data_IF_432921738441
#
_entry.id   IF_432921738441
#
_cell.length_a   1.000
_cell.length_b   1.000
_cell.length_c   1.000
_cell.angle_alpha   90.00
_cell.angle_beta   90.00
_cell.angle_gamma   90.00
#
_symmetry.space_group_name_H-M   'P 1'
#
loop_
_entity.id
_entity.type
_entity.pdbx_description
1 polymer ?
#
# COMPACT_ATOMS: atom_id res chain seq x y z
N UNK A 1 6.72 -3.67 0.55
CA UNK A 1 7.13 -4.32 -1.03
C UNK A 1 7.56 -5.78 -0.97
N UNK A 2 8.71 -5.94 0.11
CA UNK A 2 9.22 -7.16 0.37
C UNK A 2 8.10 -8.56 0.78
N UNK A 3 6.89 -8.31 1.31
CA UNK A 3 5.77 -9.41 1.27
C UNK A 3 5.35 -9.69 -0.19
N UNK A 4 5.40 -8.57 -1.09
CA UNK A 4 4.39 -8.71 -2.40
C UNK A 4 5.90 -9.66 -3.33
N UNK A 5 7.07 -9.20 -3.03
CA UNK A 5 8.14 -10.25 -3.70
C UNK A 5 7.95 -11.32 -3.46
N UNK A 6 7.54 -11.50 -2.02
CA UNK A 6 7.66 -13.16 -2.07
C UNK A 6 6.78 -14.04 -2.67
N UNK A 7 5.35 -13.30 -2.44
CA UNK A 7 4.19 -13.95 -2.68
C UNK A 7 4.24 -14.15 -4.59
N UNK A 8 4.55 -12.83 -5.14
CA UNK A 8 4.67 -12.88 -6.38
C UNK A 8 5.73 -12.89 -7.42
N UNK A 9 7.07 -13.08 -7.07
CA UNK A 9 7.83 -13.93 -7.90
C UNK A 9 8.47 -14.68 -7.40
N UNK A 10 8.19 -15.47 -5.69
CA UNK A 10 8.93 -16.39 -4.98
C UNK A 10 7.50 -17.33 -5.38
N UNK A 11 6.50 -16.87 -5.30
CA UNK A 11 4.77 -17.91 -4.78
C UNK A 11 4.86 -18.54 -3.64
N UNK A 12 5.62 -17.68 -2.56
CA UNK A 12 5.51 -18.16 -0.96
C UNK A 12 4.67 -17.01 -0.44
N UNK A 13 4.16 -17.58 0.68
CA UNK A 13 3.21 -16.88 1.83
C UNK A 13 4.65 -15.85 2.06
N UNK A 14 3.82 -15.06 3.03
CA UNK A 14 4.71 -13.93 3.27
C UNK A 14 5.31 -14.03 4.95
N UNK A 15 6.98 -13.96 5.01
CA UNK A 15 7.74 -14.73 6.13
C UNK A 15 8.61 -13.18 6.60
N UNK A 16 8.20 -13.05 8.00
CA UNK A 16 9.51 -11.91 8.62
C UNK A 16 9.13 -10.84 8.16
N UNK A 17 8.14 -10.36 7.77
CA UNK A 17 7.84 -8.99 7.59
C UNK A 17 7.19 -8.20 7.95
N UNK A 18 6.16 -8.68 9.50
CA UNK A 18 5.47 -8.16 10.20
C UNK A 18 6.20 -7.53 11.25
N UNK A 19 6.29 -6.10 11.54
CA UNK A 19 6.83 -5.37 12.73
C UNK A 19 5.58 -5.38 13.63
N UNK A 20 6.27 -5.03 15.09
CA UNK A 20 5.57 -4.27 15.99
C UNK A 20 5.16 -2.92 15.55
N UNK A 21 4.44 -2.17 15.87
CA UNK A 21 4.12 -1.13 15.06
C UNK A 21 4.73 -0.41 16.05
N UNK A 22 5.31 0.87 15.23
CA UNK A 22 5.82 2.23 15.63
C UNK A 22 5.12 3.45 15.20
N UNK A 23 5.24 3.89 16.16
CA UNK A 23 4.48 5.59 15.98
C UNK A 23 5.64 5.98 15.49
N UNK A 24 5.68 6.59 14.32
CA UNK A 24 6.33 7.84 13.79
C UNK A 24 6.50 9.49 14.18
N UNK A 25 5.10 9.53 14.55
CA UNK A 25 5.07 10.93 14.19
C UNK A 25 5.52 11.46 15.88
N UNK A 26 5.04 10.61 16.63
CA UNK A 26 6.04 10.57 18.27
C UNK A 26 7.40 10.55 18.15
N UNK A 27 7.89 9.44 17.35
CA UNK A 27 9.54 9.42 17.13
C UNK A 27 10.22 10.50 16.43
N UNK A 28 9.25 11.11 15.70
CA UNK A 28 9.78 12.22 15.06
C UNK A 28 10.02 13.23 16.34
N UNK A 29 8.95 13.46 17.19
CA UNK A 29 8.97 14.54 18.41
C UNK A 29 10.08 14.37 19.29
N UNK A 30 9.88 13.27 19.78
CA UNK A 30 11.19 12.59 20.52
C UNK A 30 12.49 12.94 20.26
N UNK A 31 12.63 13.50 18.74
CA UNK A 31 14.20 13.72 18.16
C UNK A 31 14.22 14.93 17.92
N UNK A 32 13.09 15.64 18.29
CA UNK A 32 13.05 17.59 18.45
C UNK A 32 12.38 17.49 17.08
N UNK A 33 12.27 17.18 16.13
CA UNK A 33 12.02 17.40 14.97
C UNK A 33 9.64 17.58 14.80
N UNK A 34 8.92 17.29 14.11
CA UNK A 34 7.57 17.31 14.27
C UNK A 34 7.09 15.92 13.59
N UNK A 35 5.86 15.62 14.23
CA UNK A 35 5.43 14.39 13.72
C UNK A 35 3.75 14.91 13.46
N UNK A 36 3.30 14.29 12.07
CA UNK A 36 1.56 14.06 11.86
C UNK A 36 1.39 12.95 11.47
N UNK A 37 0.17 12.57 12.34
CA UNK A 37 -0.61 11.54 11.51
C UNK A 37 -1.63 11.36 10.57
N UNK A 38 -1.86 10.71 9.78
CA UNK A 38 -2.70 10.95 8.45
C UNK A 38 -3.59 9.73 8.60
N UNK A 39 -4.88 9.36 8.72
CA UNK A 39 -5.83 8.19 8.81
C UNK A 39 -7.20 8.59 7.53
N UNK A 40 -7.09 9.88 7.35
CA UNK A 40 -8.17 9.96 6.52
C UNK A 40 -7.89 10.51 5.49
N UNK A 41 -8.33 10.21 3.85
CA UNK A 41 -7.61 11.26 2.56
C UNK A 41 -7.77 12.19 2.28
N UNK A 42 -9.50 13.07 3.29
CA UNK A 42 -9.23 14.50 3.32
C UNK A 42 -8.44 15.25 4.14
N UNK A 43 -7.83 14.40 4.79
CA UNK A 43 -6.51 15.43 5.67
C UNK A 43 -4.88 15.35 4.95
N UNK A 44 -5.08 14.96 3.99
CA UNK A 44 -3.72 14.49 3.65
C UNK A 44 -2.95 15.69 2.99
N UNK A 45 -4.03 16.46 2.34
CA UNK A 45 -3.57 18.03 1.69
C UNK A 45 -3.60 19.23 2.82
N UNK A 46 -4.22 19.59 3.61
CA UNK A 46 -3.88 20.07 4.44
C UNK A 46 -2.98 20.02 5.68
N UNK A 47 -2.86 18.11 5.94
CA UNK A 47 -1.59 17.85 7.31
C UNK A 47 -0.29 18.03 6.04
N UNK A 48 0.06 18.21 4.76
CA UNK A 48 1.10 18.02 3.97
C UNK A 48 1.22 20.00 3.68
N UNK A 49 0.45 20.81 3.74
CA UNK A 49 0.78 21.88 3.48
C UNK A 49 1.12 22.65 4.72
N UNK A 50 0.24 22.21 5.95
CA UNK A 50 1.53 23.02 7.28
C UNK A 50 2.70 21.93 7.27
N UNK A 51 3.19 20.71 7.02
CA UNK A 51 4.30 19.93 6.98
C UNK A 51 5.44 20.86 6.24
N UNK A 52 4.84 21.10 5.19
CA UNK A 52 5.59 21.76 4.13
C UNK A 52 6.16 23.35 5.33
N UNK A 53 5.04 23.73 5.96
CA UNK A 53 5.72 25.41 6.13
C UNK A 53 6.47 24.78 7.40
N UNK A 54 6.65 23.98 8.02
CA UNK A 54 7.58 23.73 9.16
C UNK A 54 8.96 24.10 8.96
N UNK A 55 9.49 24.43 10.09
CA UNK A 55 10.90 24.69 10.33
C UNK A 55 12.02 23.49 10.78
N UNK A 56 11.87 22.64 10.95
CA UNK A 56 12.35 21.88 11.94
C UNK A 56 11.94 20.60 11.02
N UNK A 57 12.80 19.10 10.89
CA UNK A 57 12.67 17.90 10.18
C UNK A 57 11.37 17.67 10.65
N UNK A 58 10.73 16.91 9.52
CA UNK A 58 9.53 16.50 9.74
C UNK A 58 8.70 15.17 9.38
N UNK A 59 8.21 14.23 9.97
CA UNK A 59 7.61 13.63 9.54
C UNK A 59 6.11 13.45 9.17
N UNK A 60 5.96 12.70 8.03
CA UNK A 60 4.20 12.58 8.08
C UNK A 60 3.96 11.01 8.04
N UNK A 61 3.72 10.06 8.98
CA UNK A 61 3.18 9.13 9.07
C UNK A 61 1.32 9.15 8.30
N UNK A 62 1.59 7.98 7.45
CA UNK A 62 0.31 7.35 6.89
C UNK A 62 0.04 6.44 6.97
N UNK A 63 -1.44 6.18 7.37
CA UNK A 63 -1.88 5.14 7.84
C UNK A 63 -2.36 4.86 6.12
N UNK A 64 -1.85 3.60 5.95
CA UNK A 64 -2.75 2.81 3.92
C UNK A 64 -3.11 1.53 3.94
N UNK A 65 -3.79 1.21 3.35
CA UNK A 65 -4.25 -0.22 3.30
C UNK A 65 -2.68 -1.00 2.66
N UNK A 66 -2.43 -2.62 3.97
CA UNK A 66 -1.80 -3.10 3.79
C UNK A 66 -1.91 -4.08 2.88
N UNK A 67 -3.35 -4.36 2.38
CA UNK A 67 -3.46 -4.98 1.57
C UNK A 67 -3.57 -4.90 0.55
N UNK A 68 -3.60 -3.54 -0.16
CA UNK A 68 -3.48 -3.26 -1.43
C UNK A 68 -2.09 -3.22 -2.09
N UNK A 69 -1.82 -4.15 -3.08
CA UNK A 69 -0.32 -4.16 -2.96
C UNK A 69 0.24 -2.88 -4.41
N UNK A 70 1.29 -2.98 -4.29
CA UNK A 70 2.13 -1.93 -5.26
C UNK A 70 2.07 -2.96 -6.67
N UNK A 71 0.97 -2.80 -7.91
CA UNK A 71 1.07 -3.67 -8.68
C UNK A 71 1.42 -2.65 -9.86
N UNK A 72 2.49 -3.18 -10.42
CA UNK A 72 3.19 -2.93 -11.94
C UNK A 72 1.96 -2.52 -13.05
N UNK A 73 2.55 -1.93 -13.79
CA UNK A 73 1.23 -1.32 -14.99
C UNK A 73 0.52 -2.53 -15.66
N UNK A 74 1.79 -3.85 -16.00
CA UNK A 74 0.97 -4.61 -16.14
C UNK A 74 1.41 -6.11 -15.62
N UNK A 75 0.61 -6.56 -15.07
CA UNK A 75 0.35 -7.99 -14.44
C UNK A 75 0.50 -9.10 -15.82
N UNK A 76 1.41 -9.91 -15.77
CA UNK A 76 1.49 -11.35 -16.62
C UNK A 76 1.03 -12.35 -15.79
N UNK A 77 1.17 -12.95 -16.93
CA UNK A 77 0.23 -14.72 -16.58
C UNK A 77 1.30 -15.67 -15.65
N UNK A 78 2.81 -15.19 -15.27
CA UNK A 78 3.51 -15.61 -14.65
C UNK A 78 2.93 -15.27 -13.03
N UNK A 79 2.77 -13.62 -13.27
CA UNK A 79 2.94 -12.92 -11.61
C UNK A 79 1.52 -13.81 -10.86
N UNK A 80 0.30 -13.96 -11.45
CA UNK A 80 -1.11 -14.55 -11.19
C UNK A 80 -0.73 -16.08 -11.00
N UNK A 81 0.31 -16.82 -11.48
CA UNK A 81 0.56 -18.04 -11.23
C UNK A 81 1.39 -18.20 -10.07
N UNK A 82 2.28 -17.47 -9.72
CA UNK A 82 2.92 -17.07 -8.15
C UNK A 82 1.82 -16.81 -7.34
N UNK A 83 1.55 -15.92 -7.97
CA UNK A 83 0.31 -15.18 -6.68
C UNK A 83 -0.99 -16.80 -5.78
N UNK A 84 -1.23 -17.36 -7.26
CA UNK A 84 -1.75 -18.07 -6.51
C UNK A 84 -1.32 -19.35 -6.04
N UNK A 85 -0.01 -20.00 -6.33
CA UNK A 85 0.45 -20.91 -5.74
C UNK A 85 1.04 -20.50 -4.31
N UNK A 86 1.11 -19.05 -3.63
CA UNK A 86 1.33 -18.18 -2.71
C UNK A 86 0.14 -18.78 -1.68
N UNK A 87 -1.01 -18.73 -2.06
CA UNK A 87 -2.19 -18.50 -1.89
C UNK A 87 -2.17 -20.25 -1.26
N UNK A 88 -2.25 -20.91 -1.97
CA UNK A 88 -2.42 -22.16 -1.90
C UNK A 88 -1.41 -22.70 -1.15
N UNK A 89 -0.87 -22.41 -0.94
CA UNK A 89 0.73 -22.57 0.29
C UNK A 89 -0.09 -21.93 1.93
N UNK A 90 -0.76 -21.66 1.86
CA UNK A 90 -1.48 -20.85 3.25
C UNK A 90 -0.75 -19.11 3.06
N UNK A 91 -1.03 -18.32 2.60
CA UNK A 91 -1.22 -17.05 2.69
C UNK A 91 -1.47 -16.32 3.51
N UNK A 92 -1.34 -15.73 4.78
CA UNK A 92 -2.29 -15.19 5.42
C UNK A 92 -2.96 -13.81 4.98
N UNK A 93 -4.61 -14.10 5.36
CA UNK A 93 -5.06 -13.26 4.92
C UNK A 93 -5.29 -12.92 3.06
N UNK A 94 -5.32 -13.99 2.24
CA UNK A 94 -5.52 -14.63 1.01
C UNK A 94 -6.56 -13.74 0.46
N UNK A 95 -7.74 -14.35 0.94
CA UNK A 95 -9.21 -13.84 0.41
C UNK A 95 -8.90 -12.18 0.23
N UNK A 96 -8.67 -11.56 1.67
CA UNK A 96 -8.96 -10.19 1.47
C UNK A 96 -7.60 -9.31 0.45
N UNK A 97 -6.58 -10.27 0.42
CA UNK A 97 -5.80 -9.50 -0.97
C UNK A 97 -6.73 -9.82 -2.01
N UNK A 98 -7.07 -11.14 -2.58
CA UNK A 98 -7.42 -11.29 -3.63
C UNK A 98 -8.77 -10.27 -4.23
N UNK A 99 -9.54 -10.50 -2.67
CA UNK A 99 -10.79 -9.41 -2.78
C UNK A 99 -10.14 -7.58 -3.31
N UNK A 100 -9.25 -7.51 -2.69
CA UNK A 100 -8.75 -6.33 -2.72
C UNK A 100 -7.97 -6.21 -4.33
N UNK A 101 -7.84 -7.07 -4.82
CA UNK A 101 -7.32 -7.25 -6.16
C UNK A 101 -7.86 -6.89 -7.24
N UNK A 102 -8.73 -7.88 -6.95
CA UNK A 102 -10.15 -7.81 -8.06
C UNK A 102 -10.92 -6.14 -7.88
N UNK A 103 -11.32 -5.93 -6.86
CA UNK A 103 -11.69 -4.65 -6.98
C UNK A 103 -10.80 -3.99 -7.54
N UNK A 104 -9.71 -3.01 -7.25
CA UNK A 104 -8.48 -2.34 -8.04
C UNK A 104 -8.88 -2.99 -9.52
N UNK A 105 -8.75 -4.26 -9.99
CA UNK A 105 -9.35 -4.57 -12.18
C UNK A 105 -9.89 -3.80 -12.26
N UNK A 106 -11.21 -4.29 -11.31
CA UNK A 106 -12.75 -3.32 -11.79
C UNK A 106 -12.65 -2.14 -11.68
N UNK A 107 -11.98 -1.22 -10.83
CA UNK A 107 -11.75 0.04 -11.01
C UNK A 107 -10.77 0.58 -12.31
N UNK A 108 -9.52 0.51 -12.35
CA UNK A 108 -8.63 0.25 -13.33
C UNK A 108 -10.00 0.48 -14.73
N UNK A 109 -10.50 -0.85 -14.97
CA UNK A 109 -11.06 -1.00 -16.71
C UNK A 109 -12.01 -0.08 -16.42
N UNK A 110 -12.66 0.34 -15.47
CA UNK A 110 -14.27 1.34 -15.60
C UNK A 110 -13.28 2.61 -15.93
N UNK A 111 -12.15 3.53 -15.47
CA UNK A 111 -11.22 4.17 -15.90
C UNK A 111 -11.46 4.43 -17.15
N UNK A 112 -10.72 3.04 -17.55
CA UNK A 112 -10.54 3.17 -19.28
C UNK A 112 -11.53 3.53 -20.02
N UNK A 113 -12.53 2.53 -19.75
CA UNK A 113 -13.76 3.13 -20.12
C UNK A 113 -14.24 4.38 -20.52
N UNK A 114 -14.10 5.25 -19.16
CA UNK A 114 -14.29 6.18 -19.40
C UNK A 114 -13.60 7.44 -20.37
N UNK A 115 -12.27 7.08 -20.33
CA UNK A 115 -10.72 7.78 -20.92
C UNK A 115 -11.17 7.59 -22.39
N UNK A 116 -11.87 6.45 -23.13
CA UNK A 116 -12.32 6.34 -24.15
C UNK A 116 -13.67 6.79 -25.01
N UNK A 117 -14.40 7.61 -24.30
CA UNK A 117 -15.77 8.34 -24.37
C UNK A 117 -15.66 9.47 -24.30
N UNK A 118 -14.50 10.15 -24.09
CA UNK A 118 -14.07 12.12 -23.77
C UNK A 118 -12.67 12.20 -25.06
N UNK A 119 -12.43 11.21 -26.14
CA UNK A 119 -11.24 11.30 -26.83
C UNK A 119 -12.07 10.82 -28.57
#
# INVERSE_FOLDING_TARGET
MIRWEQMAFLGNPEFGVEFTPIDFARYAEACGGKGYTVTEPRDVKPILAEAMSEKKPTIVEVHVDPFDPPMPPQVDLGFVKKMAESFAKGQPYAKRIGLTLYRNQIHEKLRDLHHHEHG
#
